data_IF_165062786618
#
_entry.id   IF_165062786618
#
_cell.length_a   1.000
_cell.length_b   1.000
_cell.length_c   1.000
_cell.angle_alpha   90.00
_cell.angle_beta   90.00
_cell.angle_gamma   90.00
#
_symmetry.space_group_name_H-M   'P 1'
#
loop_
_entity.id
_entity.type
_entity.pdbx_description
1 polymer ?
#
# COMPACT_ATOMS: atom_id res chain seq x y z
N UNK A 1 -13.39 -7.26 -19.27
CA UNK A 1 -13.43 -8.39 -20.13
C UNK A 1 -11.75 -8.90 -20.63
N UNK A 2 -11.55 -10.25 -20.68
CA UNK A 2 -10.47 -10.91 -21.01
C UNK A 2 -10.79 -11.61 -22.13
N UNK A 3 -9.92 -10.79 -23.52
CA UNK A 3 -10.30 -11.38 -25.08
C UNK A 3 -9.60 -12.48 -25.30
N UNK A 4 -8.41 -13.08 -24.74
CA UNK A 4 -8.29 -13.97 -24.37
C UNK A 4 -9.43 -15.54 -24.09
N UNK A 5 -9.77 -14.99 -23.31
CA UNK A 5 -10.60 -16.14 -22.93
C UNK A 5 -12.08 -16.44 -23.64
N UNK A 6 -12.13 -15.07 -24.04
CA UNK A 6 -13.01 -14.79 -25.27
C UNK A 6 -13.01 -15.71 -26.49
N UNK A 7 -11.78 -15.32 -26.53
CA UNK A 7 -11.22 -15.95 -27.87
C UNK A 7 -11.17 -17.60 -27.85
N UNK A 8 -10.93 -18.55 -26.74
CA UNK A 8 -11.12 -20.00 -26.28
C UNK A 8 -12.53 -20.06 -26.64
N UNK A 9 -13.49 -19.21 -26.47
CA UNK A 9 -14.58 -19.98 -26.06
C UNK A 9 -15.57 -19.47 -27.64
N UNK A 10 -14.97 -18.38 -28.00
CA UNK A 10 -15.49 -17.81 -29.13
C UNK A 10 -16.38 -18.91 -30.11
N UNK A 11 -17.61 -19.00 -30.74
CA UNK A 11 -17.63 -19.52 -31.96
C UNK A 11 -17.15 -19.35 -33.13
N UNK A 12 -16.33 -20.08 -34.15
CA UNK A 12 -15.70 -19.66 -35.19
C UNK A 12 -16.88 -19.47 -36.46
N UNK A 13 -18.29 -19.85 -36.54
CA UNK A 13 -18.82 -19.24 -37.30
C UNK A 13 -19.75 -18.16 -36.92
N UNK A 14 -19.10 -17.54 -36.04
CA UNK A 14 -20.50 -16.32 -35.92
C UNK A 14 -19.89 -15.10 -36.49
N UNK A 15 -20.57 -14.05 -37.39
CA UNK A 15 -20.13 -12.59 -37.41
C UNK A 15 -20.16 -11.62 -36.94
N UNK A 16 -19.32 -11.12 -36.85
CA UNK A 16 -19.22 -9.95 -35.71
C UNK A 16 -19.65 -8.68 -36.42
N UNK A 17 -20.91 -8.65 -37.75
CA UNK A 17 -21.34 -7.64 -38.26
C UNK A 17 -22.26 -7.99 -38.73
N UNK A 18 -23.51 -7.91 -38.79
CA UNK A 18 -24.95 -7.86 -40.02
C UNK A 18 -24.37 -7.54 -41.34
N UNK A 19 -25.35 -7.66 -41.98
CA UNK A 19 -25.38 -7.37 -43.20
C UNK A 19 -25.02 -6.11 -43.85
N UNK A 20 -26.02 -5.24 -42.74
CA UNK A 20 -26.42 -4.28 -42.63
C UNK A 20 -25.15 -3.50 -42.06
N UNK A 21 -24.23 -3.76 -41.62
CA UNK A 21 -23.15 -3.22 -41.33
C UNK A 21 -23.14 -3.01 -39.43
N UNK A 22 -24.65 -3.07 -38.92
CA UNK A 22 -24.36 -3.13 -37.31
C UNK A 22 -23.88 -4.68 -36.52
N UNK A 23 -23.58 -4.26 -35.73
CA UNK A 23 -22.85 -5.50 -34.74
C UNK A 23 -24.21 -6.65 -34.75
N UNK A 24 -23.05 -7.80 -34.69
CA UNK A 24 -24.29 -8.96 -34.71
C UNK A 24 -24.27 -9.10 -33.22
N UNK A 25 -25.37 -9.86 -32.63
CA UNK A 25 -25.42 -10.58 -31.46
C UNK A 25 -24.77 -12.13 -31.58
N UNK A 26 -23.73 -12.14 -30.22
CA UNK A 26 -23.25 -13.10 -30.13
C UNK A 26 -23.50 -13.79 -29.13
N UNK A 27 -24.20 -14.97 -29.32
CA UNK A 27 -25.21 -15.97 -28.29
C UNK A 27 -24.36 -16.57 -27.73
N UNK A 28 -23.18 -17.01 -28.13
CA UNK A 28 -21.93 -18.22 -27.61
C UNK A 28 -21.45 -17.75 -26.21
N UNK A 29 -21.32 -16.36 -26.29
CA UNK A 29 -20.89 -15.39 -24.93
C UNK A 29 -21.92 -16.23 -23.92
N UNK A 30 -20.87 -17.06 -22.57
CA UNK A 30 -22.02 -17.14 -21.38
C UNK A 30 -21.01 -16.76 -20.53
N UNK A 31 -21.26 -16.21 -19.43
CA UNK A 31 -20.39 -16.03 -18.59
C UNK A 31 -21.05 -17.26 -17.29
N UNK A 32 -19.47 -17.98 -17.42
CA UNK A 32 -19.64 -19.52 -16.77
C UNK A 32 -19.29 -19.34 -15.37
N UNK A 33 -19.35 -17.91 -14.96
CA UNK A 33 -19.04 -17.89 -13.37
C UNK A 33 -20.50 -17.73 -12.30
N UNK A 34 -21.35 -17.64 -13.35
CA UNK A 34 -22.72 -17.42 -12.32
C UNK A 34 -23.60 -18.14 -12.46
N UNK A 35 -24.56 -18.76 -11.48
CA UNK A 35 -25.83 -19.72 -11.70
C UNK A 35 -26.57 -20.08 -12.39
N UNK A 36 -26.82 -20.74 -13.20
CA UNK A 36 -27.73 -21.16 -14.38
C UNK A 36 -29.13 -20.38 -13.92
N UNK A 37 -29.65 -20.43 -13.08
CA UNK A 37 -31.07 -19.96 -12.97
C UNK A 37 -31.51 -18.56 -12.74
N UNK A 38 -30.16 -17.63 -13.33
CA UNK A 38 -30.35 -16.22 -13.36
C UNK A 38 -30.73 -15.82 -14.96
N UNK A 39 -30.44 -16.92 -15.60
CA UNK A 39 -29.85 -16.87 -17.32
C UNK A 39 -30.99 -16.99 -18.32
N UNK A 40 -32.26 -17.46 -17.68
CA UNK A 40 -33.47 -17.33 -18.90
C UNK A 40 -33.84 -15.72 -19.23
N UNK A 41 -33.25 -14.56 -18.83
CA UNK A 41 -33.19 -13.26 -19.63
C UNK A 41 -32.14 -12.76 -20.33
N UNK A 42 -30.85 -13.47 -20.49
CA UNK A 42 -29.57 -12.92 -21.15
C UNK A 42 -30.21 -13.42 -23.08
N UNK A 43 -31.42 -13.69 -23.23
CA UNK A 43 -31.66 -13.55 -24.46
C UNK A 43 -31.63 -11.90 -24.83
N UNK A 44 -31.44 -10.93 -23.97
CA UNK A 44 -31.96 -9.30 -24.26
C UNK A 44 -30.35 -8.38 -24.18
N UNK A 45 -29.20 -9.45 -24.21
CA UNK A 45 -27.84 -9.04 -24.04
C UNK A 45 -27.15 -9.23 -25.65
N UNK A 46 -27.43 -7.72 -26.17
CA UNK A 46 -26.59 -8.08 -27.75
C UNK A 46 -25.61 -7.64 -27.48
N UNK A 47 -24.69 -8.92 -26.51
CA UNK A 47 -22.74 -9.06 -26.43
C UNK A 47 -22.52 -8.84 -27.99
N UNK A 48 -21.62 -8.19 -28.62
CA UNK A 48 -20.64 -8.35 -28.99
C UNK A 48 -18.91 -7.67 -28.71
N UNK A 49 -18.44 -8.70 -28.89
CA UNK A 49 -16.67 -8.27 -28.56
C UNK A 49 -15.88 -7.15 -28.87
N UNK A 50 -16.10 -6.66 -30.67
CA UNK A 50 -15.47 -5.90 -31.14
C UNK A 50 -16.51 -4.60 -30.72
N UNK A 51 -17.73 -4.67 -30.27
CA UNK A 51 -18.16 -3.06 -29.95
C UNK A 51 -18.05 -3.01 -28.41
N UNK A 52 -17.86 -4.06 -27.85
CA UNK A 52 -17.61 -3.98 -26.22
C UNK A 52 -15.31 -3.32 -26.18
N UNK A 53 -15.08 -3.45 -27.31
CA UNK A 53 -13.57 -3.53 -27.37
C UNK A 53 -13.56 -1.75 -27.91
N UNK A 54 -14.19 -1.25 -28.89
CA UNK A 54 -14.66 0.18 -29.48
C UNK A 54 -14.95 1.40 -28.32
N UNK A 55 -16.61 0.49 -27.58
CA UNK A 55 -17.27 2.04 -27.10
C UNK A 55 -17.01 1.27 -25.62
N UNK A 56 -15.96 0.88 -25.07
CA UNK A 56 -15.74 0.83 -23.95
C UNK A 56 -14.48 1.75 -23.79
N UNK A 57 -14.02 2.60 -22.99
CA UNK A 57 -13.10 3.35 -22.60
C UNK A 57 -12.45 3.52 -21.37
N UNK A 58 -10.78 2.49 -21.41
CA UNK A 58 -10.14 3.61 -20.18
C UNK A 58 -9.50 3.62 -20.33
N UNK A 59 -9.02 5.21 -19.56
CA UNK A 59 -7.95 6.05 -19.66
C UNK A 59 -7.36 6.31 -18.38
N UNK A 60 -6.23 5.96 -18.25
CA UNK A 60 -5.64 6.34 -17.16
C UNK A 60 -4.01 7.30 -17.24
N UNK A 61 -4.20 8.56 -16.77
CA UNK A 61 -3.32 9.58 -16.96
C UNK A 61 -2.15 9.63 -15.86
N UNK A 62 -1.49 9.77 -15.51
CA UNK A 62 -0.27 9.94 -14.63
C UNK A 62 0.72 11.28 -14.42
N UNK A 63 1.11 11.42 -13.54
CA UNK A 63 2.03 12.25 -13.55
C UNK A 63 2.73 12.32 -12.12
N UNK A 64 3.81 12.43 -12.07
CA UNK A 64 4.96 12.18 -11.10
C UNK A 64 6.13 12.93 -11.21
N UNK A 65 6.52 13.97 -10.15
CA UNK A 65 7.20 15.18 -10.32
C UNK A 65 8.14 14.59 -9.38
N UNK A 66 9.08 14.38 -8.96
CA UNK A 66 9.74 14.88 -7.93
C UNK A 66 10.79 15.75 -7.88
N UNK A 67 11.36 16.29 -6.67
CA UNK A 67 12.34 17.37 -6.74
C UNK A 67 13.40 16.83 -5.48
N UNK A 68 14.31 17.20 -5.63
CA UNK A 68 15.27 16.58 -4.70
C UNK A 68 16.64 18.04 -4.85
N UNK A 69 16.67 18.52 -4.07
CA UNK A 69 17.94 19.27 -3.19
C UNK A 69 18.45 19.05 -2.29
N UNK A 70 19.94 18.58 -2.55
CA UNK A 70 21.37 18.27 -1.34
C UNK A 70 22.15 19.44 -1.34
N UNK A 71 22.61 19.32 0.15
CA UNK A 71 23.86 20.03 0.46
C UNK A 71 24.84 19.39 1.41
N UNK A 72 25.89 19.00 0.24
CA UNK A 72 27.45 18.40 1.16
C UNK A 72 28.50 19.42 1.50
N UNK A 73 28.69 19.34 2.99
CA UNK A 73 29.75 20.29 3.32
C UNK A 73 30.47 19.72 4.29
N UNK A 74 31.80 19.39 4.00
CA UNK A 74 33.26 19.16 5.18
C UNK A 74 33.25 19.87 5.88
N UNK A 75 32.61 20.37 6.90
CA UNK A 75 33.31 21.41 7.87
C UNK A 75 34.79 21.18 7.83
N UNK A 76 35.17 20.11 8.81
CA UNK A 76 36.33 19.75 9.42
C UNK A 76 37.33 18.73 8.34
N UNK A 77 38.15 18.58 8.87
CA UNK A 77 39.05 17.26 7.42
C UNK A 77 38.31 15.90 8.02
N UNK A 78 37.18 15.84 9.04
CA UNK A 78 36.88 14.49 9.66
C UNK A 78 34.94 14.64 9.65
N UNK A 79 34.67 15.36 9.33
CA UNK A 79 33.22 15.96 9.86
C UNK A 79 32.76 16.18 8.26
N UNK A 80 31.85 15.95 8.11
CA UNK A 80 30.69 16.09 7.08
C UNK A 80 29.11 16.15 6.81
N UNK A 81 28.88 17.18 6.53
CA UNK A 81 27.37 17.64 6.99
C UNK A 81 26.69 17.27 5.95
N UNK A 82 25.34 16.34 5.97
CA UNK A 82 24.63 16.10 4.62
C UNK A 82 22.84 16.88 4.99
N UNK A 83 22.43 18.12 3.99
CA UNK A 83 21.28 18.24 4.28
C UNK A 83 20.70 18.00 2.88
N UNK A 84 19.85 16.80 2.83
CA UNK A 84 19.05 16.64 1.65
C UNK A 84 17.43 17.24 1.81
N UNK A 85 16.51 17.93 0.83
CA UNK A 85 15.09 18.06 0.83
C UNK A 85 14.71 17.06 -0.33
N UNK A 86 13.45 16.44 -0.15
CA UNK A 86 13.04 15.74 -0.85
C UNK A 86 11.92 15.70 -1.16
N UNK A 87 10.84 16.29 -1.90
CA UNK A 87 9.84 16.09 -2.22
C UNK A 87 9.06 15.62 -3.95
N UNK A 88 8.11 14.68 -3.92
CA UNK A 88 7.29 13.85 -4.82
C UNK A 88 5.47 14.50 -4.44
N UNK A 89 5.43 14.51 -5.80
CA UNK A 89 3.81 14.78 -6.13
C UNK A 89 3.43 13.81 -7.49
N UNK A 90 2.38 13.29 -7.01
CA UNK A 90 2.16 12.28 -7.96
C UNK A 90 0.26 12.91 -8.22
N UNK A 91 -0.25 12.57 -9.12
CA UNK A 91 -1.01 12.90 -9.77
C UNK A 91 -1.63 11.92 -10.63
N UNK A 92 -3.11 11.52 -10.33
CA UNK A 92 -3.59 10.50 -10.71
C UNK A 92 -5.22 10.73 -11.77
N UNK A 93 -5.57 10.64 -12.15
CA UNK A 93 -6.81 10.97 -13.03
C UNK A 93 -7.33 9.47 -13.97
N UNK A 94 -7.95 8.48 -13.71
CA UNK A 94 -8.34 7.65 -14.24
C UNK A 94 -9.59 7.62 -14.57
N UNK A 95 -9.76 7.54 -16.17
CA UNK A 95 -11.47 7.73 -16.33
C UNK A 95 -12.11 6.55 -17.12
N UNK A 96 -13.07 5.80 -16.59
CA UNK A 96 -13.31 4.20 -16.99
C UNK A 96 -14.73 4.71 -18.23
N UNK A 97 -14.94 4.56 -18.84
CA UNK A 97 -16.93 4.87 -19.96
C UNK A 97 -16.96 3.79 -20.30
N UNK A 98 -17.75 3.39 -20.19
CA UNK A 98 -18.53 2.30 -20.72
C UNK A 98 -20.10 2.67 -21.81
N UNK A 99 -20.51 2.70 -23.28
CA UNK A 99 -21.32 3.00 -23.68
C UNK A 99 -22.61 2.42 -23.65
N UNK A 100 -23.92 3.61 -23.77
CA UNK A 100 -24.59 2.56 -23.15
C UNK A 100 -24.98 1.43 -25.21
N UNK A 101 -26.40 0.64 -23.95
CA UNK A 101 -26.08 -0.68 -25.24
C UNK A 101 -24.63 -1.86 -25.00
N UNK A 102 -23.72 -2.10 -24.36
CA UNK A 102 -22.66 -2.46 -24.20
C UNK A 102 -22.73 -3.33 -22.91
N UNK A 103 -22.21 -4.88 -22.99
CA UNK A 103 -22.55 -6.01 -21.88
C UNK A 103 -22.12 -4.98 -20.39
N UNK A 104 -20.50 -4.27 -20.45
CA UNK A 104 -19.73 -3.65 -19.30
C UNK A 104 -20.91 -2.85 -18.98
N UNK A 105 -21.56 -1.69 -19.61
CA UNK A 105 -22.46 -0.70 -19.10
C UNK A 105 -23.34 -1.77 -18.54
N UNK A 106 -24.08 -2.25 -19.20
CA UNK A 106 -25.38 -3.45 -18.49
C UNK A 106 -24.69 -3.84 -16.89
N UNK A 107 -23.83 -5.10 -17.31
CA UNK A 107 -23.30 -5.47 -15.65
C UNK A 107 -23.08 -4.76 -14.82
N UNK A 108 -22.06 -3.64 -14.87
CA UNK A 108 -21.37 -2.30 -13.64
C UNK A 108 -22.55 -1.53 -13.90
N UNK A 109 -23.31 -1.39 -14.16
CA UNK A 109 -24.20 0.15 -14.37
C UNK A 109 -24.77 -0.51 -13.20
N UNK A 110 -24.47 -0.48 -11.78
CA UNK A 110 -25.60 -0.34 -10.88
C UNK A 110 -27.08 -0.05 -10.88
N UNK A 111 -27.45 0.87 -11.39
CA UNK A 111 -28.85 1.77 -11.47
C UNK A 111 -29.41 0.51 -12.00
N UNK A 112 -29.42 -0.33 -13.84
CA UNK A 112 -29.61 -1.03 -13.85
C UNK A 112 -29.79 -2.19 -12.75
N UNK A 113 -28.91 -2.55 -12.22
CA UNK A 113 -29.35 -3.70 -10.96
C UNK A 113 -30.54 -2.87 -10.25
N UNK A 114 -30.60 -1.84 -10.25
CA UNK A 114 -31.16 -1.29 -8.78
C UNK A 114 -32.30 -0.93 -9.00
N UNK A 115 -32.78 -1.02 -10.10
CA UNK A 115 -34.30 -0.42 -11.05
C UNK A 115 -35.50 -1.47 -10.60
N UNK A 116 -35.22 -2.51 -9.84
CA UNK A 116 -36.00 -4.16 -9.68
C UNK A 116 -36.92 -4.33 -10.89
N UNK A 117 -36.41 -3.78 -11.84
CA UNK A 117 -37.03 -3.93 -13.49
C UNK A 117 -36.42 -5.52 -13.63
N UNK A 118 -36.15 -6.23 -13.38
CA UNK A 118 -35.26 -7.57 -13.63
C UNK A 118 -34.97 -7.71 -15.30
N UNK A 119 -35.63 -6.70 -16.37
CA UNK A 119 -35.53 -6.70 -17.06
C UNK A 119 -35.17 -4.71 -17.81
N UNK A 120 -34.19 -4.91 -17.61
CA UNK A 120 -33.94 -3.31 -18.56
C UNK A 120 -33.55 -4.13 -20.05
N UNK A 121 -34.12 -3.26 -20.93
CA UNK A 121 -35.01 -3.59 -22.34
C UNK A 121 -32.97 -2.71 -22.59
N UNK A 122 -32.50 -3.49 -23.90
CA UNK A 122 -31.28 -3.01 -24.22
C UNK A 122 -31.24 -1.63 -24.92
N UNK A 123 -32.36 -0.66 -24.98
CA UNK A 123 -32.69 0.42 -25.28
C UNK A 123 -33.21 1.37 -24.06
N UNK A 124 -32.64 0.54 -23.13
CA UNK A 124 -33.24 1.70 -21.65
C UNK A 124 -31.51 1.43 -21.37
N UNK A 125 -30.35 0.46 -21.34
CA UNK A 125 -29.55 0.29 -21.18
C UNK A 125 -28.11 1.59 -20.81
N UNK A 126 -27.97 2.33 -19.87
CA UNK A 126 -27.76 3.75 -19.87
C UNK A 126 -25.80 3.49 -19.63
N UNK A 127 -25.25 4.06 -20.55
CA UNK A 127 -24.09 4.33 -20.25
C UNK A 127 -23.16 4.76 -18.70
N UNK A 128 -22.27 4.57 -18.63
CA UNK A 128 -22.01 5.03 -16.50
C UNK A 128 -20.15 5.74 -17.39
N UNK A 129 -19.62 6.65 -16.85
CA UNK A 129 -18.64 7.29 -16.49
C UNK A 129 -18.37 7.14 -14.74
N UNK A 130 -17.00 6.58 -14.53
CA UNK A 130 -16.14 6.41 -13.46
C UNK A 130 -14.82 6.99 -13.89
N UNK A 131 -14.89 7.93 -12.40
CA UNK A 131 -13.75 9.03 -12.22
C UNK A 131 -12.84 9.04 -10.98
N UNK A 132 -11.83 8.71 -11.20
CA UNK A 132 -10.89 8.77 -10.01
C UNK A 132 -9.60 9.91 -9.80
N UNK A 133 -9.62 10.61 -9.48
CA UNK A 133 -8.49 11.43 -10.01
C UNK A 133 -7.70 10.97 -8.21
N UNK A 134 -6.39 11.42 -8.00
CA UNK A 134 -5.84 11.00 -6.60
C UNK A 134 -4.77 11.70 -6.69
N UNK A 135 -4.20 12.58 -5.94
CA UNK A 135 -3.05 13.47 -5.47
C UNK A 135 -2.39 12.81 -4.22
N UNK A 136 -0.76 12.31 -4.56
CA UNK A 136 -0.29 12.23 -3.56
C UNK A 136 1.04 13.19 -3.25
N UNK A 137 1.67 13.75 -2.43
CA UNK A 137 2.40 15.14 -1.90
C UNK A 137 3.29 13.95 -0.65
N UNK A 138 4.37 13.59 -1.00
CA UNK A 138 5.45 13.28 -0.12
C UNK A 138 6.61 14.09 -0.15
N UNK A 139 6.98 14.36 1.50
CA UNK A 139 8.10 15.17 1.61
C UNK A 139 8.98 14.63 2.41
N UNK A 140 10.19 14.73 2.28
CA UNK A 140 11.48 14.32 3.61
C UNK A 140 12.79 15.77 3.79
N UNK A 141 12.93 16.04 5.18
CA UNK A 141 14.15 17.08 4.90
C UNK A 141 14.74 15.88 6.25
N UNK A 142 15.79 15.74 5.66
CA UNK A 142 17.29 15.25 6.26
C UNK A 142 18.09 15.80 6.16
N UNK A 143 18.60 16.14 7.91
CA UNK A 143 20.09 16.29 8.12
C UNK A 143 21.08 15.35 8.76
N UNK A 144 22.16 15.26 8.29
CA UNK A 144 23.06 14.30 9.05
C UNK A 144 24.63 15.11 9.03
N UNK A 145 24.97 14.61 10.36
CA UNK A 145 26.66 14.57 10.48
C UNK A 145 27.47 13.32 10.82
N UNK A 146 27.95 13.54 10.21
CA UNK A 146 29.06 12.17 9.44
C UNK A 146 30.60 12.91 10.50
N UNK A 147 30.98 11.83 11.09
CA UNK A 147 32.47 12.28 11.68
C UNK A 147 33.38 10.83 11.99
N UNK A 148 34.53 10.78 11.17
CA UNK A 148 35.47 9.40 10.64
C UNK A 148 36.64 10.04 10.87
N UNK A 149 37.64 9.44 11.64
CA UNK A 149 38.66 9.30 12.22
C UNK A 149 39.29 8.30 12.41
N UNK A 150 40.61 8.01 12.48
CA UNK A 150 41.45 6.66 12.67
C UNK A 150 42.91 7.63 13.15
N UNK A 151 42.86 7.19 14.59
CA UNK A 151 43.74 7.26 16.16
C UNK A 151 44.80 6.49 16.18
N UNK A 152 46.27 6.79 16.30
CA UNK A 152 47.22 6.22 16.52
C UNK A 152 47.54 4.75 15.21
N UNK A 153 47.29 5.18 14.24
CA UNK A 153 46.68 3.76 13.13
C UNK A 153 46.15 2.46 13.43
N UNK A 154 45.57 2.65 14.73
CA UNK A 154 44.77 1.31 15.01
C UNK A 154 43.43 1.78 15.56
N UNK A 155 42.79 2.60 15.57
CA UNK A 155 41.59 2.85 16.40
C UNK A 155 40.97 3.85 14.82
N UNK A 156 39.86 2.94 14.32
CA UNK A 156 39.14 3.82 13.86
C UNK A 156 37.83 3.94 14.40
N UNK A 157 37.57 5.15 14.37
CA UNK A 157 35.86 5.68 14.87
C UNK A 157 34.97 6.08 13.71
N UNK A 158 33.94 5.87 13.90
CA UNK A 158 32.92 6.69 12.77
C UNK A 158 32.00 6.96 14.12
N UNK A 159 31.24 8.09 13.67
CA UNK A 159 29.86 8.39 14.24
C UNK A 159 29.01 9.23 13.58
N UNK A 160 27.57 8.40 13.40
CA UNK A 160 26.54 9.50 12.27
C UNK A 160 25.95 9.46 13.03
N UNK A 161 25.35 10.93 13.23
CA UNK A 161 24.02 11.13 13.99
C UNK A 161 22.97 11.94 12.42
N UNK A 162 21.69 11.96 12.48
CA UNK A 162 20.94 12.47 11.65
C UNK A 162 19.58 12.44 12.33
N UNK A 163 18.83 13.84 12.15
CA UNK A 163 17.49 13.86 11.89
C UNK A 163 16.65 13.90 10.53
N UNK A 164 15.16 13.24 10.40
CA UNK A 164 14.37 12.91 9.69
C UNK A 164 12.95 14.16 9.75
N UNK A 165 12.64 14.12 9.17
CA UNK A 165 11.14 14.30 9.17
C UNK A 165 10.62 14.52 7.54
N UNK A 166 9.48 13.65 7.80
CA UNK A 166 8.74 13.48 6.36
C UNK A 166 6.95 13.47 7.06
N UNK A 167 6.62 13.68 6.02
CA UNK A 167 5.06 13.65 5.85
C UNK A 167 4.30 12.92 4.45
N UNK A 168 3.37 12.46 4.59
CA UNK A 168 2.54 12.23 3.13
C UNK A 168 0.99 12.93 3.35
N UNK A 169 0.61 13.56 2.24
CA UNK A 169 -0.72 13.78 2.31
C UNK A 169 -1.39 12.73 1.15
N UNK A 170 -2.53 12.26 1.35
CA UNK A 170 -3.12 11.25 -0.13
C UNK A 170 -4.34 11.82 0.01
N UNK A 171 -4.90 12.14 -0.63
CA UNK A 171 -6.34 12.16 -1.81
C UNK A 171 -6.81 12.12 -2.97
N UNK A 172 -7.46 11.56 -2.52
CA UNK A 172 -8.34 10.51 -3.50
C UNK A 172 -9.75 10.99 -3.85
N UNK A 173 -10.49 11.05 -4.44
CA UNK A 173 -11.42 11.29 -4.72
C UNK A 173 -12.56 10.19 -6.02
N UNK A 174 -13.16 9.77 -5.73
CA UNK A 174 -13.71 8.67 -6.97
C UNK A 174 -15.30 9.11 -7.14
N UNK A 175 -15.80 9.45 -8.58
CA UNK A 175 -17.06 9.58 -9.25
C UNK A 175 -17.59 8.00 -9.58
N UNK A 176 -19.14 7.98 -9.80
CA UNK A 176 -19.49 7.32 -10.58
C UNK A 176 -20.45 7.64 -11.20
N UNK A 177 -21.18 7.97 -12.37
CA UNK A 177 -22.37 8.43 -12.84
C UNK A 177 -22.62 7.37 -13.71
N UNK A 178 -24.08 7.06 -13.41
CA UNK A 178 -24.75 5.64 -13.80
C UNK A 178 -25.68 6.26 -15.18
N UNK A 179 -25.53 7.46 -15.43
CA UNK A 179 -26.51 8.16 -16.56
C UNK A 179 -24.92 8.65 -17.56
N UNK A 180 -24.47 7.83 -18.55
CA UNK A 180 -23.50 8.79 -19.43
C UNK A 180 -23.96 8.47 -21.01
N UNK A 181 -23.85 9.62 -21.38
CA UNK A 181 -24.52 9.39 -22.97
C UNK A 181 -22.84 10.09 -23.33
N UNK A 182 -21.96 9.35 -24.11
CA UNK A 182 -20.63 9.25 -23.79
C UNK A 182 -20.54 10.17 -25.51
N UNK A 183 -21.62 9.86 -26.86
CA UNK A 183 -21.65 10.90 -27.37
C UNK A 183 -21.16 12.21 -27.69
N UNK A 184 -22.23 12.39 -26.36
CA UNK A 184 -22.06 14.35 -26.37
C UNK A 184 -21.56 14.60 -25.09
N UNK A 185 -20.93 13.54 -24.33
CA UNK A 185 -20.40 13.75 -22.73
C UNK A 185 -20.84 14.12 -21.92
N UNK A 186 -21.97 13.93 -22.16
CA UNK A 186 -23.17 14.62 -20.77
C UNK A 186 -23.32 13.51 -19.79
N UNK A 187 -23.00 13.90 -18.61
CA UNK A 187 -24.05 13.19 -17.55
C UNK A 187 -25.26 13.54 -16.77
N UNK A 188 -26.24 12.96 -17.11
CA UNK A 188 -27.59 12.82 -16.48
C UNK A 188 -27.57 12.63 -14.87
N UNK A 189 -28.38 12.96 -14.55
CA UNK A 189 -28.94 12.70 -12.93
C UNK A 189 -30.36 11.51 -13.12
N UNK A 190 -30.00 10.56 -12.40
CA UNK A 190 -31.29 9.68 -12.03
C UNK A 190 -32.37 10.13 -12.27
N UNK A 191 -33.27 10.05 -13.16
CA UNK A 191 -34.66 10.34 -12.90
C UNK A 191 -35.00 9.26 -11.40
N UNK A 192 -35.43 9.54 -10.51
CA UNK A 192 -35.78 8.69 -9.45
C UNK A 192 -37.39 8.53 -8.95
N UNK A 193 -38.12 9.27 -9.64
CA UNK A 193 -39.30 8.28 -10.03
C UNK A 193 -39.63 7.17 -11.00
N UNK A 194 -37.99 6.66 -11.62
CA UNK A 194 -38.27 5.83 -12.45
C UNK A 194 -37.82 4.51 -11.24
N UNK A 195 -37.36 4.56 -10.16
CA UNK A 195 -36.79 3.77 -9.52
C UNK A 195 -37.60 3.75 -8.66
N UNK A 196 -38.15 2.44 -8.30
CA UNK A 196 -38.99 1.70 -7.28
C UNK A 196 -38.81 2.15 -5.89
N UNK A 197 -39.54 2.62 -4.86
CA UNK A 197 -39.45 2.58 -3.58
C UNK A 197 -38.97 1.81 -2.79
N UNK A 198 -39.15 0.56 -3.15
CA UNK A 198 -38.20 -0.23 -2.64
C UNK A 198 -36.74 -0.50 -2.76
N UNK A 199 -36.21 -0.26 -4.24
CA UNK A 199 -35.06 0.24 -4.40
C UNK A 199 -34.64 1.75 -4.40
N UNK A 200 -35.02 2.26 -3.69
CA UNK A 200 -34.77 3.56 -3.25
C UNK A 200 -34.37 3.98 -2.14
N UNK A 201 -34.82 3.06 -0.83
CA UNK A 201 -34.78 2.62 0.41
C UNK A 201 -33.68 1.56 0.51
N UNK A 202 -33.08 0.89 -0.45
CA UNK A 202 -32.09 -0.24 -0.62
C UNK A 202 -30.47 0.93 -1.33
N UNK A 203 -31.16 2.33 -1.55
CA UNK A 203 -29.83 3.33 -2.58
C UNK A 203 -28.91 3.33 -1.91
N UNK A 204 -27.52 2.70 -2.60
CA UNK A 204 -26.43 3.52 -1.76
C UNK A 204 -25.34 4.57 -2.14
N UNK A 205 -25.98 5.64 -1.53
CA UNK A 205 -24.85 6.38 -2.27
C UNK A 205 -23.73 6.86 -1.66
N UNK A 206 -23.20 5.12 -1.18
CA UNK A 206 -21.55 5.51 -1.34
C UNK A 206 -20.90 4.73 -2.58
N UNK A 207 -22.00 4.54 -3.49
CA UNK A 207 -21.70 3.97 -5.08
C UNK A 207 -21.87 5.09 -6.15
N UNK A 208 -21.94 6.21 -5.66
CA UNK A 208 -21.97 7.69 -6.56
C UNK A 208 -20.08 8.21 -6.36
N UNK A 209 -19.71 7.61 -5.38
CA UNK A 209 -18.55 7.94 -4.72
C UNK A 209 -18.20 8.78 -4.04
N UNK A 210 -17.01 9.14 -3.24
CA UNK A 210 -16.73 9.88 -2.31
C UNK A 210 -15.24 10.43 -2.63
N UNK A 211 -14.63 11.13 -1.18
CA UNK A 211 -13.27 11.41 -1.43
C UNK A 211 -12.98 10.83 0.17
N UNK A 212 -11.58 10.27 -0.11
CA UNK A 212 -11.03 10.16 1.42
C UNK A 212 -9.40 11.09 1.35
N UNK A 213 -9.34 11.26 2.29
CA UNK A 213 -7.97 12.08 2.62
C UNK A 213 -7.07 11.39 3.92
N UNK A 214 -5.95 11.11 3.80
CA UNK A 214 -5.04 10.42 4.34
C UNK A 214 -3.61 11.70 4.72
N UNK A 215 -3.69 12.17 5.67
CA UNK A 215 -2.19 12.28 6.33
C UNK A 215 -1.64 11.82 7.22
N UNK A 216 -0.24 11.65 7.34
CA UNK A 216 0.99 10.92 7.96
C UNK A 216 2.00 11.94 7.94
N UNK A 217 2.81 11.99 9.05
CA UNK A 217 4.00 12.48 9.61
C UNK A 217 4.69 11.99 10.34
N UNK A 218 6.04 11.76 10.04
CA UNK A 218 6.59 11.30 10.81
C UNK A 218 8.18 12.49 11.53
N UNK A 219 8.57 11.39 12.51
CA UNK A 219 10.32 12.36 12.60
C UNK A 219 10.96 11.30 13.53
N UNK A 220 12.12 11.25 12.93
CA UNK A 220 13.18 10.15 13.34
C UNK A 220 14.29 10.98 13.80
N UNK A 221 15.04 10.56 14.99
CA UNK A 221 16.97 10.71 15.38
C UNK A 221 17.37 9.17 15.11
N UNK A 222 18.35 10.06 14.48
CA UNK A 222 19.30 8.25 14.13
C UNK A 222 20.78 8.55 14.62
N UNK A 223 21.36 7.69 15.69
CA UNK A 223 22.61 7.57 16.14
C UNK A 223 23.32 6.20 15.29
N UNK A 224 24.54 5.95 14.65
CA UNK A 224 25.26 4.80 14.80
C UNK A 224 26.73 5.53 14.98
N UNK A 225 27.50 4.52 15.71
CA UNK A 225 28.86 4.49 15.89
C UNK A 225 29.62 3.30 15.74
N UNK A 226 30.75 3.18 14.88
CA UNK A 226 31.48 2.18 14.57
C UNK A 226 32.67 2.79 14.92
N UNK A 227 32.98 1.44 15.44
CA UNK A 227 34.31 1.09 16.40
C UNK A 227 35.06 0.33 15.66
N UNK A 228 36.38 0.37 15.56
CA UNK A 228 37.55 -0.91 14.63
C UNK A 228 38.64 -1.07 15.45
N UNK A 229 39.06 -2.24 15.94
CA UNK A 229 40.35 -1.85 16.65
C UNK A 229 41.51 -2.59 15.41
N UNK A 230 42.22 -2.06 15.04
CA UNK A 230 43.37 -2.57 13.98
C UNK A 230 42.62 -3.80 13.21
N UNK A 231 41.56 -2.99 12.54
CA UNK A 231 40.69 -4.01 11.67
C UNK A 231 40.33 -5.04 11.82
N UNK A 232 40.52 -5.75 13.24
CA UNK A 232 40.30 -6.67 13.76
C UNK A 232 39.32 -7.01 14.54
N UNK A 233 38.93 -6.28 15.58
CA UNK A 233 37.68 -6.45 16.21
C UNK A 233 36.77 -5.15 15.73
N UNK A 234 35.36 -5.03 15.54
CA UNK A 234 34.67 -4.23 14.83
C UNK A 234 33.31 -4.24 15.61
N UNK A 235 33.20 -3.09 16.32
CA UNK A 235 31.97 -2.84 17.54
C UNK A 235 30.97 -1.75 16.69
N UNK A 236 29.78 -2.22 16.27
CA UNK A 236 28.85 -1.13 15.91
C UNK A 236 27.62 -1.46 16.82
N UNK A 237 27.44 -0.31 17.10
CA UNK A 237 25.59 0.06 17.71
C UNK A 237 25.15 1.35 16.94
N UNK A 238 23.87 1.19 16.75
CA UNK A 238 22.37 2.05 16.12
C UNK A 238 21.92 1.92 17.61
N UNK A 239 20.59 3.42 16.97
CA UNK A 239 20.00 3.72 17.85
C UNK A 239 19.04 4.61 16.65
N UNK A 240 17.74 4.17 16.54
CA UNK A 240 16.80 4.67 16.32
C UNK A 240 15.62 5.15 17.24
N UNK A 241 14.89 6.81 17.02
CA UNK A 241 13.83 7.20 17.97
C UNK A 241 13.15 7.49 16.95
N UNK A 242 11.69 6.76 16.50
CA UNK A 242 10.89 7.20 15.69
C UNK A 242 9.48 7.30 16.21
N UNK A 243 8.97 8.44 15.60
CA UNK A 243 8.07 9.05 16.56
C UNK A 243 6.65 8.99 14.65
N UNK A 244 5.49 8.64 14.55
CA UNK A 244 4.74 9.29 13.82
C UNK A 244 3.34 9.66 14.40
N UNK A 245 2.63 10.22 14.08
CA UNK A 245 1.49 11.31 14.19
C UNK A 245 -0.01 9.97 14.41
N UNK A 246 0.35 8.93 13.87
CA UNK A 246 -0.81 8.12 14.07
C UNK A 246 -1.49 7.17 15.10
N UNK A 247 0.05 7.16 16.33
CA UNK A 247 -0.31 6.92 17.51
C UNK A 247 -0.50 8.02 18.69
N UNK A 248 -1.08 7.65 20.01
CA UNK A 248 -1.69 8.46 20.45
C UNK A 248 -0.42 9.07 21.56
N UNK A 249 -0.40 10.27 22.01
CA UNK A 249 0.59 10.91 22.63
C UNK A 249 1.54 10.24 23.43
N UNK A 250 1.56 9.27 23.83
CA UNK A 250 1.97 8.51 25.00
C UNK A 250 3.05 6.85 24.33
N UNK A 251 2.62 7.06 23.18
CA UNK A 251 3.32 5.79 22.70
C UNK A 251 3.70 6.10 21.28
N UNK A 252 3.71 7.36 20.47
CA UNK A 252 4.13 8.43 19.65
C UNK A 252 5.62 7.70 19.27
N UNK A 253 6.23 7.96 20.75
CA UNK A 253 7.89 7.48 19.61
C UNK A 253 8.30 6.34 20.36
N UNK A 254 9.12 5.23 19.44
CA UNK A 254 9.97 3.98 20.12
C UNK A 254 11.50 4.25 19.92
N UNK A 255 11.95 4.00 20.72
CA UNK A 255 13.31 3.50 20.61
C UNK A 255 13.64 2.19 20.32
N UNK A 256 14.39 2.14 19.06
CA UNK A 256 14.99 0.84 18.36
C UNK A 256 16.42 1.04 18.46
N UNK A 257 17.10 0.07 18.77
CA UNK A 257 18.47 -0.29 19.07
C UNK A 257 18.75 -1.09 18.35
N UNK A 258 20.45 -1.63 17.77
CA UNK A 258 20.72 -2.40 17.76
C UNK A 258 22.34 -2.32 17.88
N UNK A 259 23.02 -3.98 18.26
CA UNK A 259 24.24 -3.81 18.81
C UNK A 259 24.89 -5.23 18.04
N UNK A 260 26.19 -5.07 17.72
CA UNK A 260 27.04 -5.88 17.15
C UNK A 260 28.28 -6.12 17.01
N UNK A 261 29.03 -6.59 17.57
CA UNK A 261 30.63 -7.59 17.01
C UNK A 261 30.79 -8.22 15.92
N UNK A 262 31.93 -7.55 15.72
CA UNK A 262 32.82 -9.06 14.23
C UNK A 262 33.80 -8.90 14.70
N UNK A 263 34.79 -10.04 14.56
CA UNK A 263 35.77 -10.47 15.12
C UNK A 263 36.27 -11.11 13.05
N UNK A 264 37.36 -10.22 12.64
CA UNK A 264 37.90 -10.52 11.99
C UNK A 264 39.55 -11.79 12.13
N UNK A 265 38.76 -12.80 12.52
CA UNK A 265 39.72 -13.39 13.44
C UNK A 265 41.34 -14.21 11.84
N UNK A 266 40.68 -13.81 10.81
CA UNK A 266 42.08 -14.19 9.71
C UNK A 266 43.75 -13.34 9.67
N UNK A 267 42.79 -12.07 10.38
CA UNK A 267 44.22 -10.93 10.83
C UNK A 267 44.95 -11.22 11.88
N UNK A 268 44.75 -12.26 12.69
CA UNK A 268 45.21 -12.38 14.24
C UNK A 268 46.56 -13.09 13.63
N UNK A 269 47.40 -12.85 15.02
CA UNK A 269 48.65 -12.61 14.76
C UNK A 269 49.06 -14.76 14.59
N UNK A 270 48.54 -15.00 14.87
CA UNK A 270 48.50 -16.76 15.22
C UNK A 270 48.00 -17.59 13.88
N UNK A 271 47.26 -17.17 13.13
CA UNK A 271 46.49 -17.33 11.85
C UNK A 271 47.07 -16.89 10.47
N UNK A 272 47.96 -16.15 10.45
CA UNK A 272 49.07 -15.27 9.28
C UNK A 272 49.67 -16.57 9.13
N UNK A 273 50.50 -17.68 9.88
CA UNK A 273 50.75 -18.66 9.00
C UNK A 273 50.17 -19.63 8.06
N UNK A 274 48.61 -19.28 8.04
CA UNK A 274 47.69 -20.40 7.37
C UNK A 274 47.23 -19.84 6.40
N UNK A 275 47.70 -18.14 5.97
CA UNK A 275 47.43 -17.47 5.32
C UNK A 275 46.85 -18.03 3.90
N UNK A 276 48.13 -18.92 3.31
CA UNK A 276 47.70 -19.57 2.18
C UNK A 276 45.97 -20.26 1.91
N UNK A 277 45.67 -21.09 3.41
CA UNK A 277 44.91 -22.17 3.32
C UNK A 277 43.55 -20.97 3.48
N UNK A 278 43.96 -20.41 4.90
CA UNK A 278 42.98 -19.61 5.22
C UNK A 278 42.92 -18.52 5.06
N UNK A 279 42.04 -17.77 3.66
CA UNK A 279 42.27 -16.38 3.48
C UNK A 279 41.41 -15.73 4.12
N UNK A 280 40.30 -16.26 4.56
CA UNK A 280 39.50 -14.91 5.37
C UNK A 280 38.60 -16.52 6.08
N UNK A 281 38.32 -15.53 7.20
CA UNK A 281 37.90 -15.99 8.64
C UNK A 281 36.99 -14.99 9.38
N UNK A 282 35.76 -14.63 9.51
CA UNK A 282 34.85 -14.10 9.99
C UNK A 282 33.81 -14.33 11.14
N UNK A 283 34.05 -13.98 12.15
CA UNK A 283 32.86 -14.06 12.88
C UNK A 283 31.92 -13.17 13.48
N UNK A 284 30.64 -13.35 13.42
CA UNK A 284 29.61 -11.47 13.55
C UNK A 284 28.40 -12.41 14.89
N UNK A 285 28.29 -11.54 15.88
CA UNK A 285 26.86 -11.35 16.13
C UNK A 285 26.37 -10.28 16.18
N UNK A 286 24.78 -10.21 15.89
CA UNK A 286 24.24 -8.91 16.60
C UNK A 286 22.42 -8.76 17.17
N UNK A 287 22.33 -8.37 17.60
CA UNK A 287 21.48 -8.15 18.32
C UNK A 287 20.89 -6.85 18.48
N UNK A 288 19.53 -7.11 18.56
CA UNK A 288 18.33 -5.26 18.28
C UNK A 288 17.31 -5.96 18.50
N UNK A 289 16.80 -4.58 18.20
CA UNK A 289 15.25 -4.11 18.42
C UNK A 289 14.83 -3.67 16.70
N UNK A 290 13.75 -3.99 15.93
CA UNK A 290 13.29 -3.34 15.19
C UNK A 290 11.66 -3.02 15.71
N UNK A 291 11.16 -2.13 15.06
CA UNK A 291 9.70 -1.54 15.06
C UNK A 291 9.14 -1.85 13.82
N UNK A 292 7.67 -2.36 13.90
CA UNK A 292 7.17 -1.76 12.84
C UNK A 292 5.94 -1.37 12.89
N UNK A 293 4.77 -0.39 12.52
CA UNK A 293 3.37 -0.14 12.32
C UNK A 293 2.79 -0.01 11.11
N UNK A 294 1.30 -0.63 11.91
CA UNK A 294 0.61 -0.63 10.57
C UNK A 294 -0.71 0.41 10.06
N UNK A 295 0.53 1.64 8.86
CA UNK A 295 -0.14 2.50 9.01
C UNK A 295 -1.34 2.45 8.58
N UNK A 296 -2.12 1.54 8.03
CA UNK A 296 -3.55 1.74 7.48
C UNK A 296 -5.03 1.86 8.62
N UNK A 297 -4.98 1.96 9.87
CA UNK A 297 -5.49 2.17 11.10
C UNK A 297 -4.86 3.37 11.44
N UNK A 298 -5.79 4.08 11.91
CA UNK A 298 -5.67 5.18 12.59
C UNK A 298 -6.15 5.05 14.22
N UNK A 299 -5.55 4.02 14.98
CA UNK A 299 -6.00 3.14 16.03
C UNK A 299 -6.37 3.83 17.83
N UNK A 300 -6.35 5.17 16.98
CA UNK A 300 -6.19 6.12 18.80
C UNK A 300 -7.62 6.89 18.27
N UNK A 301 -8.13 7.29 17.12
CA UNK A 301 -9.15 8.19 16.72
C UNK A 301 -10.74 7.35 16.66
N UNK A 302 -11.48 7.57 17.35
CA UNK A 302 -13.17 7.27 17.02
C UNK A 302 -13.72 8.33 16.26
N UNK A 303 -14.32 7.46 15.07
CA UNK A 303 -15.28 7.94 14.32
C UNK A 303 -16.32 7.39 14.37
N UNK A 304 -17.24 8.54 13.62
CA UNK A 304 -18.69 7.98 13.95
C UNK A 304 -18.87 8.59 12.75
N UNK A 305 -20.09 7.26 11.85
CA UNK A 305 -20.09 7.26 10.66
C UNK A 305 -21.61 7.14 10.31
N UNK A 306 -22.41 7.76 9.53
CA UNK A 306 -23.91 7.38 9.15
C UNK A 306 -24.25 7.64 9.94
N UNK A 307 -25.62 8.62 9.50
CA UNK A 307 -26.84 9.07 10.36
C UNK A 307 -27.93 7.40 10.56
N UNK A 308 -27.83 7.00 10.98
CA UNK A 308 -29.35 5.43 11.25
C UNK A 308 -30.52 6.36 11.73
N UNK A 309 -31.92 6.31 11.06
CA UNK A 309 -33.20 6.70 11.57
C UNK A 309 -33.49 5.98 13.03
N UNK A 310 -33.55 6.14 14.06
CA UNK A 310 -34.17 4.98 15.10
C UNK A 310 -35.36 5.76 15.17
N UNK A 311 -36.64 5.72 15.35
CA UNK A 311 -37.94 5.84 15.90
C UNK A 311 -37.63 7.23 15.42
N UNK A 312 -37.45 8.05 14.03
CA UNK A 312 -37.71 9.13 13.72
C UNK A 312 -36.47 10.08 14.34
N UNK A 313 -35.65 9.84 14.68
CA UNK A 313 -34.56 10.41 15.44
C UNK A 313 -33.18 10.30 14.73
N UNK A 314 -32.75 11.24 14.16
CA UNK A 314 -31.35 10.61 13.41
C UNK A 314 -30.16 10.66 14.48
N UNK A 315 -29.94 9.49 14.60
CA UNK A 315 -28.66 8.73 14.87
C UNK A 315 -27.53 8.43 14.60
N UNK A 316 -26.45 8.95 15.07
CA UNK A 316 -24.72 8.58 14.33
C UNK A 316 -24.30 7.04 15.16
N UNK A 317 -24.06 5.97 14.31
CA UNK A 317 -23.42 4.86 15.10
C UNK A 317 -21.99 4.98 15.30
N UNK A 318 -20.77 5.14 16.10
CA UNK A 318 -19.82 4.80 16.06
C UNK A 318 -19.22 3.73 15.46
N UNK A 319 -17.81 3.87 13.99
CA UNK A 319 -17.88 2.75 13.02
C UNK A 319 -16.46 2.71 14.01
N UNK A 320 -15.31 3.21 14.35
CA UNK A 320 -13.86 3.12 15.08
C UNK A 320 -13.93 3.52 16.51
N UNK A 321 -13.38 2.52 17.30
CA UNK A 321 -13.77 2.59 18.39
C UNK A 321 -11.43 3.08 18.63
N UNK A 322 -11.41 4.31 18.55
CA UNK A 322 -9.92 4.41 19.22
C UNK A 322 -9.39 3.78 20.06
N UNK A 323 -8.07 3.52 20.43
CA UNK A 323 -7.35 2.98 20.99
C UNK A 323 -6.14 3.90 21.59
N UNK A 324 -5.87 4.72 22.65
CA UNK A 324 -4.76 5.23 22.94
C UNK A 324 -3.82 4.58 23.37
N UNK A 325 -3.91 3.35 23.59
CA UNK A 325 -2.63 2.56 24.32
C UNK A 325 -1.66 1.74 23.33
N UNK A 326 -2.26 2.03 22.08
CA UNK A 326 -1.62 1.03 21.58
C UNK A 326 0.09 1.48 21.27
N UNK A 327 0.63 0.78 20.73
CA UNK A 327 2.37 0.32 20.98
C UNK A 327 3.03 0.26 19.52
N UNK A 328 3.89 0.46 19.28
CA UNK A 328 4.46 -0.21 18.43
C UNK A 328 4.38 -1.56 18.60
N UNK A 329 4.40 -2.86 17.39
CA UNK A 329 5.34 -3.71 16.89
C UNK A 329 6.58 -3.52 17.55
N UNK A 330 6.83 -4.76 17.91
CA UNK A 330 8.80 -4.72 18.14
C UNK A 330 9.23 -5.96 17.32
N UNK A 331 9.83 -6.09 17.02
CA UNK A 331 10.64 -7.74 16.40
C UNK A 331 12.02 -7.37 17.43
N UNK A 332 12.12 -8.97 18.13
CA UNK A 332 13.35 -9.03 18.43
C UNK A 332 14.42 -9.66 17.54
N UNK A 333 15.77 -9.36 17.38
CA UNK A 333 16.36 -9.95 16.05
C UNK A 333 17.63 -10.40 16.95
N UNK A 334 18.51 -12.17 17.04
CA UNK A 334 19.41 -12.06 16.96
C UNK A 334 20.16 -12.67 15.97
N UNK A 335 21.31 -12.41 16.12
CA UNK A 335 21.97 -13.13 14.52
C UNK A 335 23.57 -13.50 14.43
N UNK A 336 24.09 -14.53 14.06
CA UNK A 336 25.45 -15.42 14.09
C UNK A 336 25.65 -15.67 13.00
N UNK A 337 26.92 -15.01 12.69
CA UNK A 337 27.59 -14.89 11.38
C UNK A 337 28.75 -15.74 11.13
N UNK A 338 29.15 -16.55 10.10
CA UNK A 338 30.47 -17.14 10.04
C UNK A 338 30.40 -17.17 8.96
N UNK A 339 31.82 -16.24 7.79
CA UNK A 339 32.45 -16.03 6.92
C UNK A 339 33.17 -17.03 6.37
N UNK A 340 33.88 -17.87 6.11
CA UNK A 340 35.59 -18.32 5.63
C UNK A 340 35.10 -18.67 4.02
N UNK A 341 36.63 -18.09 4.01
CA UNK A 341 37.57 -18.44 2.76
C UNK A 341 38.58 -19.08 2.75
N UNK A 342 38.71 -20.19 2.25
CA UNK A 342 40.09 -21.04 1.91
C UNK A 342 40.46 -20.77 0.37
N UNK A 343 41.42 -21.20 0.35
CA UNK A 343 42.61 -21.63 -0.40
C UNK A 343 42.85 -19.98 -1.86
N UNK A 344 42.92 -19.16 -1.50
CA UNK A 344 42.88 -17.85 -1.49
C UNK A 344 41.66 -17.38 -1.97
N UNK A 345 40.09 -17.68 -1.51
CA UNK A 345 38.92 -17.17 -2.28
C UNK A 345 38.45 -18.14 -3.23
N UNK A 346 39.15 -19.70 -3.43
CA UNK A 346 38.80 -20.31 -4.18
C UNK A 346 37.59 -21.31 -3.58
N UNK A 347 37.54 -21.17 -2.25
CA UNK A 347 36.54 -21.74 -1.60
C UNK A 347 35.85 -20.85 -1.06
N UNK A 348 34.49 -20.32 -1.15
CA UNK A 348 33.67 -19.43 -0.16
C UNK A 348 32.63 -20.07 0.77
N UNK A 349 32.72 -19.81 1.99
CA UNK A 349 31.36 -19.89 2.89
C UNK A 349 30.86 -19.64 3.61
N UNK A 350 29.30 -19.18 3.93
CA UNK A 350 28.46 -18.49 4.24
C UNK A 350 27.57 -18.92 5.40
N UNK A 351 27.87 -19.00 6.77
CA UNK A 351 26.89 -19.50 7.60
C UNK A 351 26.21 -18.69 8.24
N UNK A 352 24.59 -18.62 8.46
CA UNK A 352 24.33 -17.27 9.30
C UNK A 352 23.07 -18.04 10.13
N UNK A 353 23.07 -18.01 11.58
CA UNK A 353 21.97 -18.64 12.01
C UNK A 353 21.06 -17.04 12.75
N UNK A 354 20.06 -16.95 12.98
CA UNK A 354 19.07 -15.71 13.40
C UNK A 354 18.06 -16.76 13.62
N UNK A 355 17.68 -15.77 15.09
CA UNK A 355 16.30 -16.03 15.91
C UNK A 355 15.61 -15.22 15.96
N UNK A 356 14.43 -14.97 15.74
CA UNK A 356 13.42 -13.86 15.35
C UNK A 356 12.03 -13.86 16.65
N UNK A 357 12.20 -12.93 17.92
CA UNK A 357 11.33 -13.05 18.08
C UNK A 357 10.09 -11.60 18.04
N UNK A 358 8.48 -11.47 17.84
CA UNK A 358 7.80 -10.55 17.65
C UNK A 358 7.00 -10.29 18.89
N UNK A 359 6.82 -9.06 19.28
CA UNK A 359 5.87 -8.70 20.59
C UNK A 359 5.26 -8.07 20.27
N UNK A 360 4.14 -7.46 20.96
CA UNK A 360 3.21 -6.07 21.00
C UNK A 360 2.55 -6.70 19.31
N UNK A 361 2.20 -7.31 18.85
CA UNK A 361 1.63 -7.77 17.39
C UNK A 361 -0.67 -6.96 17.57
N UNK A 362 -0.27 -5.86 16.48
CA UNK A 362 -1.23 -5.76 16.51
C UNK A 362 -2.82 -6.33 16.15
N UNK A 363 -3.65 -7.03 16.62
CA UNK A 363 -4.60 -7.43 16.11
C UNK A 363 -6.15 -7.03 16.52
N UNK A 364 -6.92 -7.39 16.26
CA UNK A 364 -8.47 -7.00 16.77
C UNK A 364 -8.83 -8.36 17.33
N UNK A 365 -9.19 -7.85 18.60
CA UNK A 365 -9.57 -8.65 19.79
C UNK A 365 -11.18 -8.73 19.75
N UNK A 366 -11.79 -9.84 19.60
CA UNK A 366 -13.63 -10.20 19.71
C UNK A 366 -13.85 -9.53 21.44
N UNK A 367 -14.63 -8.60 21.55
CA UNK A 367 -15.02 -7.90 22.65
C UNK A 367 -16.53 -8.82 23.31
N UNK A 368 -16.79 -9.22 24.63
CA UNK A 368 -17.87 -9.35 24.79
C UNK A 368 -18.89 -8.35 24.34
N UNK A 369 -20.06 -8.75 24.24
CA UNK A 369 -21.48 -7.69 23.87
C UNK A 369 -21.28 -7.05 24.77
N UNK A 370 -21.28 -7.02 25.90
CA UNK A 370 -21.90 -5.88 26.95
C UNK A 370 -21.12 -5.14 27.04
N UNK A 371 -19.95 -5.13 26.47
CA UNK A 371 -18.79 -3.74 26.12
C UNK A 371 -19.25 -2.72 25.00
N UNK A 372 -20.57 -3.10 23.93
CA UNK A 372 -21.51 -2.42 23.32
C UNK A 372 -20.44 -2.40 22.05
N UNK A 373 -19.16 -3.00 22.03
CA UNK A 373 -18.70 -3.20 20.64
C UNK A 373 -18.30 -4.57 20.22
N UNK A 374 -18.08 -4.62 19.35
CA UNK A 374 -17.82 -6.35 18.62
C UNK A 374 -16.16 -6.97 18.74
N UNK A 375 -15.38 -5.42 18.15
CA UNK A 375 -13.99 -6.06 18.42
C UNK A 375 -13.24 -4.35 18.54
N UNK A 376 -12.04 -4.62 19.39
CA UNK A 376 -10.93 -3.17 19.72
C UNK A 376 -9.37 -3.65 19.15
N UNK A 377 -8.83 -2.96 18.38
CA UNK A 377 -7.64 -3.15 17.77
C UNK A 377 -6.59 -3.13 19.15
N UNK A 378 -5.62 -3.93 19.80
CA UNK A 378 -4.81 -3.67 20.88
C UNK A 378 -3.80 -4.79 20.39
N UNK A 379 -2.57 -4.28 21.25
CA UNK A 379 -1.39 -4.97 20.93
C UNK A 379 -1.45 -6.35 21.81
N UNK A 380 -1.49 -7.76 21.26
CA UNK A 380 -1.68 -9.16 20.98
C UNK A 380 -0.68 -9.63 21.45
N UNK A 381 -0.17 -10.73 22.13
CA UNK A 381 0.75 -11.49 21.82
C UNK A 381 2.35 -11.51 22.54
N UNK A 382 3.07 -12.46 22.47
CA UNK A 382 4.52 -12.41 23.10
C UNK A 382 5.30 -13.70 22.66
#
# INVERSE_FOLDING_TARGET
>A
MDVFRYAAFANPYERPYNEDGSYSSDMSYRDLTNDVTYYSDLNYMDFNILRELRENTLTNNYADIRGQFGVEWTLFKNFRYNGTVVANYTWVHDIDEAHPGTYRSWSQNWLNAASGVGKILPEHNLGFLKENTGRVFDYTVRNSIEYNNKFAGKHFVQLFFANEIGGRTNYQYNSFNPIYLSEYRISGYPNWDLVSPDSYNKLDLSKFGGSTFAEDRSASFIGSLVYSYDDRYVLNGNIRYDGVDILGSDNQFSPLWSAGIKWNAHSEGFLKPYENILSRLVVSFGYGYRGSINRSVYPFHSYLLGSKVYDGIVASSEFRYGNPTIKWERKQETNLGLELSLFKGRINMEGRYFDEKITDLLDNLKLAPSVGREEATVNVGK
#
